data_IF_831808870444
#
_entry.id   IF_831808870444
#
_cell.length_a   1.000
_cell.length_b   1.000
_cell.length_c   1.000
_cell.angle_alpha   90.00
_cell.angle_beta   90.00
_cell.angle_gamma   90.00
#
_symmetry.space_group_name_H-M   'P 1'
#
loop_
_entity.id
_entity.type
_entity.pdbx_description
1 polymer ?
#
# COMPACT_ATOMS: atom_id res chain seq x y z
N UNK A 1 -2.20 -10.13 -10.28
CA UNK A 1 -1.11 -8.99 -9.57
C UNK A 1 -0.97 -9.21 -8.27
N UNK A 2 0.52 -8.30 -7.82
CA UNK A 2 1.21 -8.39 -6.35
C UNK A 2 1.99 -7.37 -6.71
N UNK A 3 2.10 -7.01 -5.27
CA UNK A 3 3.69 -5.88 -5.17
C UNK A 3 4.61 -6.44 -5.24
N UNK A 4 5.59 -5.58 -5.56
CA UNK A 4 7.00 -5.79 -5.84
C UNK A 4 7.61 -4.16 -5.53
N UNK A 5 8.32 -4.82 -3.88
CA UNK A 5 9.24 -3.84 -3.57
C UNK A 5 11.29 -4.00 -4.11
N UNK A 6 11.18 -2.94 -4.37
CA UNK A 6 12.25 -2.59 -4.96
C UNK A 6 13.28 -1.79 -4.15
N UNK A 7 13.79 -2.11 -2.61
CA UNK A 7 14.15 -0.98 -2.08
C UNK A 7 14.79 -2.37 -1.48
N UNK A 8 16.69 -2.02 -1.47
CA UNK A 8 18.01 -2.21 -1.06
C UNK A 8 17.68 -2.36 0.41
N UNK A 9 17.42 -1.53 0.96
CA UNK A 9 17.62 -1.07 2.68
C UNK A 9 16.85 -1.83 2.84
N UNK A 10 15.52 -2.00 2.69
CA UNK A 10 14.31 -3.16 3.35
C UNK A 10 14.53 -4.36 2.70
N UNK A 11 15.38 -5.13 1.51
CA UNK A 11 15.42 -6.11 1.16
C UNK A 11 16.56 -6.69 2.13
N UNK A 12 17.98 -5.61 3.24
CA UNK A 12 18.38 -5.57 4.03
C UNK A 12 17.89 -6.12 5.34
N UNK A 13 16.80 -5.02 5.78
CA UNK A 13 16.37 -5.28 7.32
C UNK A 13 15.52 -6.11 7.19
N UNK A 14 14.82 -6.47 6.24
CA UNK A 14 13.38 -7.73 6.03
C UNK A 14 14.30 -9.27 6.22
N UNK A 15 15.79 -9.31 5.47
CA UNK A 15 16.92 -10.04 5.87
C UNK A 15 17.76 -10.56 6.93
N UNK A 16 17.68 -9.43 7.66
CA UNK A 16 18.01 -9.65 9.14
C UNK A 16 17.03 -9.27 9.61
N UNK A 17 15.60 -9.81 9.37
CA UNK A 17 14.46 -10.00 10.48
C UNK A 17 14.60 -8.54 11.00
N UNK A 18 14.68 -7.65 10.74
CA UNK A 18 14.84 -6.38 11.71
C UNK A 18 14.63 -4.90 11.14
N UNK A 19 13.13 -5.12 10.56
CA UNK A 19 12.21 -3.67 10.36
C UNK A 19 11.98 -3.20 10.87
N UNK A 20 12.62 -1.49 11.16
CA UNK A 20 11.98 -0.79 12.20
C UNK A 20 10.39 -0.98 11.58
N UNK A 21 9.72 -0.10 13.09
CA UNK A 21 8.20 -0.20 13.27
C UNK A 21 7.33 0.80 11.85
N UNK A 22 8.00 2.06 11.94
CA UNK A 22 7.97 2.86 10.88
C UNK A 22 7.58 2.54 9.70
N UNK A 23 8.58 1.75 8.92
CA UNK A 23 8.79 0.74 7.61
C UNK A 23 8.09 0.19 7.93
N UNK A 24 8.17 -1.13 8.63
CA UNK A 24 6.71 -1.93 8.55
C UNK A 24 5.31 -1.80 8.05
N UNK A 25 4.91 -0.41 8.84
CA UNK A 25 3.65 -0.26 8.27
C UNK A 25 3.29 0.53 7.73
N UNK A 26 4.46 1.25 7.23
CA UNK A 26 4.28 1.85 5.55
C UNK A 26 4.44 0.73 4.11
N UNK A 27 4.85 -0.29 4.81
CA UNK A 27 4.82 -1.18 3.69
C UNK A 27 3.52 -2.08 3.57
N UNK A 28 2.90 -2.33 5.07
CA UNK A 28 1.82 -2.83 5.27
C UNK A 28 0.83 -1.62 4.38
N UNK A 29 0.89 -0.53 4.55
CA UNK A 29 -0.43 0.14 4.08
C UNK A 29 -0.05 0.05 2.45
N UNK A 30 0.85 -0.33 2.15
CA UNK A 30 1.38 -0.41 0.48
C UNK A 30 0.45 -1.17 0.25
N UNK A 31 0.72 -2.53 0.93
CA UNK A 31 0.66 -3.69 0.50
C UNK A 31 -1.46 -3.78 0.30
N UNK A 32 -1.98 -3.19 1.17
CA UNK A 32 -3.16 -2.80 1.41
C UNK A 32 -4.65 -2.03 0.56
N UNK A 33 -3.03 -1.29 -0.28
CA UNK A 33 -3.66 0.18 -1.10
C UNK A 33 -4.43 -0.19 -1.91
N UNK A 34 -4.42 -1.40 -2.35
CA UNK A 34 -4.92 -2.26 -3.31
C UNK A 34 -6.56 -2.24 -3.11
N UNK A 35 -6.36 -3.48 -2.50
CA UNK A 35 -7.55 -3.54 -1.98
C UNK A 35 -8.48 -2.36 -0.70
N UNK A 36 -7.70 -1.67 -0.35
CA UNK A 36 -9.10 -0.37 0.09
C UNK A 36 -8.81 0.32 -1.09
N UNK A 37 -8.36 0.51 -2.40
CA UNK A 37 -8.63 1.63 -3.38
C UNK A 37 -10.28 0.61 -4.19
N UNK A 38 -9.85 -0.23 -4.15
CA UNK A 38 -11.19 -1.35 -4.92
C UNK A 38 -12.58 -1.09 -3.90
N UNK A 39 -12.31 -1.48 -2.58
CA UNK A 39 -13.53 -1.25 -1.97
C UNK A 39 -13.70 0.34 -1.42
N UNK A 40 -13.03 1.08 -1.97
CA UNK A 40 -13.73 2.57 -1.99
C UNK A 40 -13.97 2.81 -3.52
N UNK A 41 -13.67 2.57 -4.30
CA UNK A 41 -14.37 2.55 -5.44
C UNK A 41 -15.71 1.75 -5.70
N UNK A 42 -15.85 0.41 -5.62
CA UNK A 42 -16.67 -0.61 -6.03
C UNK A 42 -17.33 -1.13 -4.40
N UNK A 43 -17.27 -0.87 -3.30
CA UNK A 43 -18.12 -1.28 -2.49
C UNK A 43 -17.28 -2.28 -1.95
N UNK A 44 -16.71 -3.41 -2.71
CA UNK A 44 -16.13 -4.59 -2.05
C UNK A 44 -14.80 -4.61 -2.60
N UNK A 45 -13.40 -5.64 -1.99
CA UNK A 45 -12.52 -6.14 -3.03
C UNK A 45 -12.58 -7.26 -3.39
N UNK A 46 -12.11 -8.17 -4.70
CA UNK A 46 -12.20 -8.83 -5.34
C UNK A 46 -11.11 -9.15 -5.36
N UNK A 47 -9.79 -8.84 -5.41
CA UNK A 47 -8.52 -9.23 -5.21
C UNK A 47 -7.63 -9.23 -4.10
N UNK A 48 -6.53 -9.34 -4.07
CA UNK A 48 -5.44 -9.11 -3.30
C UNK A 48 -4.60 -10.09 -2.02
N UNK A 49 -5.02 -11.78 -2.91
CA UNK A 49 -4.67 -12.64 -2.02
C UNK A 49 -3.12 -12.79 -2.25
N UNK A 50 -2.46 -12.25 -3.29
CA UNK A 50 -0.97 -12.66 -3.05
C UNK A 50 -0.39 -11.31 -2.07
N UNK A 51 -0.89 -9.60 -2.15
CA UNK A 51 -0.38 -9.15 -1.35
C UNK A 51 -1.04 -9.43 0.23
N UNK A 52 -1.99 -10.18 0.37
CA UNK A 52 -1.96 -10.89 1.69
C UNK A 52 -1.47 -12.16 2.03
N UNK A 53 -0.99 -12.46 1.09
CA UNK A 53 0.37 -13.99 1.59
C UNK A 53 1.48 -13.14 1.94
N UNK A 54 1.63 -12.20 0.86
CA UNK A 54 3.24 -11.36 1.22
C UNK A 54 2.85 -10.75 2.39
N UNK A 55 1.75 -10.04 2.94
CA UNK A 55 1.84 -10.09 4.29
C UNK A 55 1.78 -10.51 5.58
N UNK A 56 1.73 -11.89 4.85
CA UNK A 56 1.41 -13.22 5.64
C UNK A 56 3.27 -13.57 6.17
N UNK A 57 3.45 -13.63 5.40
CA UNK A 57 4.87 -14.08 4.80
C UNK A 57 5.63 -13.22 5.78
N UNK A 58 5.88 -11.81 5.49
CA UNK A 58 6.39 -10.42 6.18
C UNK A 58 6.46 -10.82 8.09
N UNK A 59 4.95 -10.78 8.35
CA UNK A 59 4.54 -11.10 9.80
C UNK A 59 5.58 -12.21 10.42
N UNK A 60 5.40 -13.18 9.71
CA UNK A 60 6.29 -14.26 10.46
C UNK A 60 8.14 -14.05 10.52
N UNK A 61 8.44 -13.84 9.09
CA UNK A 61 9.74 -13.68 9.32
C UNK A 61 10.28 -12.00 10.21
N UNK A 62 9.45 -11.47 11.21
CA UNK A 62 10.02 -10.94 11.73
C UNK A 62 10.32 -11.26 13.00
N UNK A 63 11.42 -10.52 13.94
CA UNK A 63 11.83 -11.20 14.63
C UNK A 63 11.42 -9.96 16.31
N UNK A 64 10.82 -10.51 17.31
CA UNK A 64 9.95 -11.70 17.04
C UNK A 64 8.63 -11.30 16.29
N UNK A 65 8.10 -12.51 15.71
CA UNK A 65 7.10 -12.68 15.03
C UNK A 65 5.63 -12.59 15.41
N UNK A 66 4.79 -12.06 14.57
CA UNK A 66 3.94 -11.10 14.95
C UNK A 66 2.80 -12.49 15.35
N UNK A 67 2.18 -12.35 16.48
CA UNK A 67 0.94 -13.62 16.84
C UNK A 67 -0.10 -13.07 15.81
N UNK A 68 -0.93 -13.77 15.69
CA UNK A 68 -2.45 -14.01 14.75
C UNK A 68 -3.04 -12.86 15.45
N UNK A 69 -3.54 -12.28 16.55
CA UNK A 69 -4.10 -11.01 16.85
C UNK A 69 -3.66 -9.87 16.39
N UNK A 70 -1.93 -9.38 16.65
CA UNK A 70 -1.47 -8.50 16.16
C UNK A 70 -1.35 -8.29 14.45
N UNK A 71 -1.05 -9.65 13.61
CA UNK A 71 -1.26 -9.70 12.24
C UNK A 71 -2.41 -9.18 11.98
N UNK A 72 -3.62 -9.88 12.33
CA UNK A 72 -5.02 -9.11 12.21
C UNK A 72 -5.47 -7.38 12.70
N UNK A 73 -4.98 -7.18 13.73
CA UNK A 73 -4.83 -5.73 14.07
C UNK A 73 -3.89 -4.85 12.90
N UNK A 74 -3.20 -5.74 13.02
CA UNK A 74 -1.90 -4.10 12.17
C UNK A 74 -2.41 -4.49 10.49
N UNK A 75 -3.12 -5.57 10.25
CA UNK A 75 -3.84 -5.58 8.47
C UNK A 75 -4.86 -4.93 8.61
N UNK A 76 -6.06 -4.63 9.40
CA UNK A 76 -7.05 -3.76 9.63
C UNK A 76 -6.42 -2.44 9.38
N UNK A 77 -5.68 -1.94 10.27
CA UNK A 77 -5.16 -0.54 10.61
C UNK A 77 -4.67 -0.49 8.88
N UNK A 78 -3.50 -0.77 8.71
CA UNK A 78 -3.75 -0.87 7.05
C UNK A 78 -4.25 -0.26 5.98
N UNK A 79 -5.03 -1.29 6.30
CA UNK A 79 -6.78 -1.08 5.58
C UNK A 79 -6.78 0.03 5.33
N UNK A 80 -7.40 0.30 7.09
CA UNK A 80 -7.96 1.91 7.01
C UNK A 80 -7.38 3.07 6.75
N UNK A 81 -5.93 3.03 7.15
CA UNK A 81 -5.06 4.01 6.68
C UNK A 81 -4.97 3.98 5.22
N UNK A 82 -4.59 3.69 4.62
CA UNK A 82 -4.76 3.22 2.95
C UNK A 82 -5.74 3.75 2.63
N UNK A 83 -7.17 3.64 2.63
CA UNK A 83 -8.54 3.80 2.35
C UNK A 83 -8.45 5.34 2.96
N UNK A 84 -8.41 6.35 4.25
CA UNK A 84 -8.19 7.65 4.21
C UNK A 84 -7.70 8.28 3.59
N UNK A 85 -6.46 7.71 3.38
CA UNK A 85 -5.48 8.76 2.43
C UNK A 85 -5.73 8.77 1.07
N UNK A 86 -6.56 7.62 0.51
CA UNK A 86 -6.98 7.56 -1.06
C UNK A 86 -8.43 8.21 -0.80
N UNK A 87 -9.24 8.24 -0.01
CA UNK A 87 -10.78 8.94 0.72
C UNK A 87 -10.16 10.32 0.24
N UNK A 88 -9.11 10.86 1.57
CA UNK A 88 -9.02 12.71 1.58
C UNK A 88 -8.07 13.12 0.26
N UNK A 89 -7.11 12.08 -0.30
CA UNK A 89 -6.57 12.60 -1.49
C UNK A 89 -7.54 11.54 -2.88
N UNK A 90 -8.92 12.05 -2.99
CA UNK A 90 -9.69 11.25 -4.65
C UNK A 90 -9.30 12.15 -5.37
N UNK A 91 -9.08 13.57 -5.54
CA UNK A 91 -8.90 14.18 -6.89
C UNK A 91 -7.28 13.35 -7.33
N UNK A 92 -6.16 13.24 -6.19
CA UNK A 92 -4.91 13.20 -6.84
C UNK A 92 -4.96 11.65 -7.13
N UNK A 93 -5.64 10.71 -6.27
CA UNK A 93 -6.26 9.39 -7.04
C UNK A 93 -6.65 9.10 -8.45
N UNK A 94 -7.97 9.38 -8.66
CA UNK A 94 -8.50 9.50 -10.15
C UNK A 94 -7.55 10.34 -11.00
N UNK A 95 -6.50 11.43 -10.70
CA UNK A 95 -6.00 11.83 -11.60
C UNK A 95 -4.69 10.72 -11.84
N UNK A 96 -4.03 9.81 -10.81
CA UNK A 96 -3.13 9.21 -11.53
C UNK A 96 -3.65 8.04 -11.95
N UNK A 97 -5.21 7.50 -11.82
CA UNK A 97 -5.84 5.94 -12.64
C UNK A 97 -6.20 6.62 -14.10
N UNK A 98 -6.55 8.01 -14.39
CA UNK A 98 -6.72 8.47 -15.67
C UNK A 98 -5.82 9.03 -16.27
N UNK A 99 -4.39 8.77 -15.80
CA UNK A 99 -3.01 8.89 -16.21
C UNK A 99 -2.66 7.52 -16.82
N UNK A 100 -3.01 6.32 -16.13
CA UNK A 100 -2.47 5.40 -16.00
C UNK A 100 -3.49 4.69 -17.22
N UNK A 101 -4.97 4.68 -17.11
CA UNK A 101 -5.57 4.47 -18.15
C UNK A 101 -5.42 5.15 -19.75
N UNK A 102 -4.73 6.23 -19.64
CA UNK A 102 -4.22 6.66 -20.98
C UNK A 102 -2.92 6.13 -21.61
N UNK A 103 -2.27 5.08 -20.65
CA UNK A 103 -1.47 4.66 -21.17
C UNK A 103 0.07 5.76 -21.17
N UNK A 104 -0.18 6.68 -20.16
CA UNK A 104 1.16 7.25 -19.36
C UNK A 104 2.12 6.53 -18.96
N UNK A 105 3.26 6.96 -19.42
CA UNK A 105 4.58 6.63 -18.45
C UNK A 105 4.74 7.36 -17.23
N UNK A 106 5.26 6.66 -15.91
CA UNK A 106 5.23 6.92 -14.71
C UNK A 106 5.84 8.00 -14.24
N UNK A 107 6.12 9.13 -15.07
CA UNK A 107 6.71 10.67 -14.83
C UNK A 107 5.70 11.09 -14.99
N UNK A 108 4.69 10.87 -15.81
CA UNK A 108 3.56 11.25 -15.83
C UNK A 108 2.04 11.64 -14.63
N UNK A 109 2.37 10.21 -14.50
CA UNK A 109 0.92 9.84 -13.26
C UNK A 109 1.84 10.82 -11.98
N UNK A 110 3.13 10.92 -12.14
CA UNK A 110 3.32 11.55 -10.83
C UNK A 110 3.35 12.96 -10.51
N UNK A 111 3.70 13.69 -11.88
CA UNK A 111 3.22 14.92 -12.17
C UNK A 111 1.54 14.91 -11.93
N UNK A 112 0.62 14.47 -12.37
CA UNK A 112 -0.62 14.54 -12.07
C UNK A 112 -1.16 14.30 -11.09
N UNK A 113 -0.54 13.18 -9.78
CA UNK A 113 -0.89 13.60 -8.55
C UNK A 113 0.06 14.77 -8.07
N UNK A 114 0.65 15.16 -8.02
CA UNK A 114 1.20 16.52 -7.70
C UNK A 114 0.95 17.58 -8.10
N UNK A 115 0.43 17.56 -9.44
CA UNK A 115 -0.83 18.96 -9.54
C UNK A 115 -1.99 18.27 -9.30
N UNK A 116 -2.67 17.70 -9.06
CA UNK A 116 -3.99 17.40 -8.05
C UNK A 116 -3.82 17.82 -6.56
N UNK A 117 -2.88 17.28 -5.89
CA UNK A 117 -2.67 17.83 -4.51
C UNK A 117 -2.07 19.56 -4.56
N UNK A 118 -1.65 20.05 -5.50
CA UNK A 118 -1.35 21.23 -5.43
C UNK A 118 -2.71 22.39 -5.39
N UNK A 119 -3.50 21.67 -6.57
CA UNK A 119 -4.76 21.99 -6.40
C UNK A 119 -6.25 22.36 -5.23
N UNK A 120 -5.31 21.53 -4.48
CA UNK A 120 -6.46 20.89 -3.10
C UNK A 120 -6.31 21.86 -2.23
N UNK A 121 -5.02 22.81 -2.50
CA UNK A 121 -4.63 23.45 -0.75
C UNK A 121 -5.25 24.91 -1.28
#
# INVERSE_FOLDING_TARGET
AGTQFWDAKMEKELGEGHLSSTAFDRYCMILFAGIAAEALVYGEAEGGENDENLFRSLCVLLDPPLSVAQMANRARWSVMQSYNLLKWHKKAHRAAVKALESGHGLSIVVRRIEEAIASDR
#
